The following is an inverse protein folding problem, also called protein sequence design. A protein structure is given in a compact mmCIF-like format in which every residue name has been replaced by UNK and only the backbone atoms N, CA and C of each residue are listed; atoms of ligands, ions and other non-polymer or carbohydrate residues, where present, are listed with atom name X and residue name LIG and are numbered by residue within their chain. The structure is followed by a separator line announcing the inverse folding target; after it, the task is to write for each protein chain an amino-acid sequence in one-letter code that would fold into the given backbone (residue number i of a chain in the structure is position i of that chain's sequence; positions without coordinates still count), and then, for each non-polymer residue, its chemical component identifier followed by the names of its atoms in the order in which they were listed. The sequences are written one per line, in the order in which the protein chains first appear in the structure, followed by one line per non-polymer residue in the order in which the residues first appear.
data_IF_454246571713
#
_entry.id   IF_454246571713
#
_cell.length_a   1.000
_cell.length_b   1.000
_cell.length_c   1.000
_cell.angle_alpha   90.00
_cell.angle_beta   90.00
_cell.angle_gamma   90.00
#
_symmetry.space_group_name_H-M   'P 1'
#
loop_
_entity.id
_entity.type
_entity.pdbx_description
1 polymer ?
#
# COMPACT_ATOMS: atom_id res chain seq x y z
N UNK A 1 -4.82 -33.98 16.06
CA UNK A 1 -4.55 -32.54 16.60
C UNK A 1 -5.93 -31.73 16.78
N UNK A 2 -6.91 -31.77 15.81
CA UNK A 2 -8.42 -31.16 15.89
C UNK A 2 -9.37 -32.00 16.95
N UNK A 3 -9.31 -33.08 17.60
CA UNK A 3 -10.17 -33.99 18.22
C UNK A 3 -10.18 -34.01 19.47
N UNK A 4 -9.49 -32.93 20.34
CA UNK A 4 -9.63 -33.09 21.52
C UNK A 4 -9.90 -31.96 22.06
N UNK A 5 -10.89 -30.80 21.53
CA UNK A 5 -10.55 -29.60 21.63
C UNK A 5 -12.66 -29.19 21.73
N UNK A 6 -13.11 -30.60 22.26
CA UNK A 6 -14.43 -30.61 22.56
C UNK A 6 -15.13 -29.24 23.18
N UNK A 7 -14.29 -28.52 23.88
CA UNK A 7 -15.00 -27.49 24.70
C UNK A 7 -13.93 -26.02 24.40
N UNK A 8 -12.87 -26.16 22.93
CA UNK A 8 -12.33 -24.58 23.08
C UNK A 8 -13.18 -23.97 21.57
N UNK A 9 -13.84 -22.68 21.34
CA UNK A 9 -14.08 -22.30 20.27
C UNK A 9 -12.96 -22.14 19.76
N UNK A 10 -13.39 -22.17 18.00
CA UNK A 10 -12.53 -21.47 17.53
C UNK A 10 -12.68 -20.31 16.50
N UNK A 11 -12.31 -19.48 16.49
CA UNK A 11 -12.36 -18.03 16.08
C UNK A 11 -11.85 -17.93 14.90
N UNK A 12 -12.25 -17.87 13.21
CA UNK A 12 -11.64 -17.35 12.04
C UNK A 12 -12.11 -16.39 11.65
N UNK A 13 -11.01 -15.25 11.72
CA UNK A 13 -11.07 -13.77 10.85
C UNK A 13 -10.76 -13.97 9.88
N UNK A 14 -11.33 -13.70 8.93
CA UNK A 14 -11.27 -13.72 7.62
C UNK A 14 -11.42 -12.39 6.92
N UNK A 15 -9.92 -11.86 6.51
CA UNK A 15 -10.03 -10.24 6.05
C UNK A 15 -9.97 -10.08 4.68
N UNK A 16 -9.74 -11.28 3.67
CA UNK A 16 -9.13 -11.80 2.68
C UNK A 16 -10.40 -11.25 1.53
N UNK A 17 -9.70 -10.38 0.51
CA UNK A 17 -10.96 -9.77 -0.42
C UNK A 17 -10.27 -11.03 -1.99
N UNK A 18 -10.60 -11.54 -2.71
CA UNK A 18 -11.68 -12.63 -2.10
C UNK A 18 -11.60 -12.93 -1.00
N UNK A 19 -12.71 -13.65 -0.36
CA UNK A 19 -12.36 -14.60 0.74
C UNK A 19 -11.83 -15.93 1.03
N UNK A 20 -11.32 -16.16 1.59
CA UNK A 20 -10.48 -17.23 1.43
C UNK A 20 -10.85 -18.61 2.43
N UNK A 21 -12.04 -18.37 3.08
CA UNK A 21 -12.67 -19.43 4.20
C UNK A 21 -14.59 -19.51 3.69
N UNK A 22 -15.16 -20.81 3.74
CA UNK A 22 -16.33 -21.20 3.01
C UNK A 22 -17.00 -20.83 3.84
N UNK A 23 -18.18 -19.48 4.01
CA UNK A 23 -18.88 -19.33 4.96
C UNK A 23 -19.95 -20.76 5.80
N UNK A 24 -20.15 -22.07 4.77
CA UNK A 24 -20.61 -23.14 5.19
C UNK A 24 -19.35 -23.52 6.66
N UNK A 25 -18.66 -23.25 7.03
CA UNK A 25 -17.53 -23.34 8.12
C UNK A 25 -17.97 -23.04 9.76
N UNK A 26 -19.28 -21.94 9.78
CA UNK A 26 -19.71 -21.25 10.52
C UNK A 26 -20.94 -22.59 11.18
N UNK A 27 -21.05 -23.24 10.65
CA UNK A 27 -22.31 -23.88 10.69
C UNK A 27 -22.04 -25.18 11.61
N UNK A 28 -20.41 -25.42 11.52
CA UNK A 28 -19.52 -26.37 12.48
C UNK A 28 -19.75 -26.00 13.98
N UNK A 29 -20.10 -27.01 15.18
CA UNK A 29 -20.40 -26.82 16.56
C UNK A 29 -19.07 -26.03 16.61
N UNK A 30 -19.15 -25.11 17.45
CA UNK A 30 -17.74 -24.36 18.23
C UNK A 30 -17.00 -23.47 17.18
N UNK A 31 -17.21 -23.78 16.18
CA UNK A 31 -16.72 -22.77 15.11
C UNK A 31 -17.40 -20.91 15.02
N UNK A 32 -16.79 -20.19 14.97
CA UNK A 32 -16.91 -18.74 14.85
C UNK A 32 -16.16 -18.23 13.71
N UNK A 33 -16.83 -18.04 12.65
CA UNK A 33 -16.67 -16.82 11.58
C UNK A 33 -16.92 -15.91 11.45
N UNK A 34 -15.90 -14.70 11.50
CA UNK A 34 -15.56 -12.98 11.81
C UNK A 34 -15.01 -12.96 9.85
N UNK A 35 -15.93 -11.98 9.49
CA UNK A 35 -15.35 -11.24 8.17
C UNK A 35 -15.06 -9.53 8.57
N UNK A 36 -14.48 -9.43 7.45
CA UNK A 36 -14.22 -7.91 7.67
C UNK A 36 -15.86 -6.61 7.89
N UNK A 37 -16.71 -7.14 7.38
CA UNK A 37 -18.64 -6.49 7.68
C UNK A 37 -18.57 -7.00 9.09
N UNK A 38 -18.39 -7.73 9.95
CA UNK A 38 -18.76 -7.93 11.10
C UNK A 38 -17.91 -7.32 12.50
N UNK A 39 -16.66 -6.50 11.66
CA UNK A 39 -16.25 -5.97 12.48
C UNK A 39 -16.21 -4.17 12.18
N UNK A 40 -17.26 -4.36 11.37
CA UNK A 40 -17.43 -2.87 11.14
C UNK A 40 -18.25 -1.69 12.21
N UNK A 41 -18.73 -2.36 13.03
CA UNK A 41 -19.33 -1.88 14.07
C UNK A 41 -18.62 -1.74 15.15
N UNK A 42 -17.10 -2.08 15.17
CA UNK A 42 -16.02 -1.80 16.41
C UNK A 42 -15.63 -0.39 15.25
N UNK A 43 -15.17 -0.43 14.32
CA UNK A 43 -14.46 0.38 13.14
C UNK A 43 -15.31 1.66 13.38
N UNK A 44 -17.02 2.01 13.56
CA UNK A 44 -17.25 3.19 13.61
C UNK A 44 -17.08 4.10 15.21
N UNK A 45 -16.62 3.21 16.23
CA UNK A 45 -15.99 4.23 16.82
C UNK A 45 -14.35 4.36 16.95
N UNK A 46 -13.79 3.68 16.20
CA UNK A 46 -12.19 4.07 15.38
C UNK A 46 -12.59 5.43 14.87
N UNK A 47 -13.70 5.48 14.16
CA UNK A 47 -13.77 6.94 13.06
C UNK A 47 -13.47 8.27 13.50
N UNK A 48 -14.03 8.16 15.24
CA UNK A 48 -14.19 9.58 15.55
C UNK A 48 -12.29 9.95 15.67
N UNK A 49 -11.61 8.91 16.57
CA UNK A 49 -10.16 8.72 16.05
C UNK A 49 -9.26 9.08 14.78
N UNK A 50 -10.23 8.56 14.09
CA UNK A 50 -9.39 8.55 12.68
C UNK A 50 -9.33 9.69 12.27
N UNK A 51 -10.48 10.56 12.02
CA UNK A 51 -10.51 11.82 11.39
C UNK A 51 -9.79 12.44 12.00
N UNK A 52 -9.63 13.09 13.40
CA UNK A 52 -8.44 13.54 14.04
C UNK A 52 -7.16 13.43 13.48
N UNK A 53 -6.97 12.65 12.72
CA UNK A 53 -5.71 11.75 12.55
C UNK A 53 -5.69 12.34 11.11
N UNK A 54 -6.63 12.64 10.25
CA UNK A 54 -6.39 12.75 8.98
C UNK A 54 -5.89 13.83 8.23
N UNK A 55 -5.84 15.10 9.26
CA UNK A 55 -5.49 16.79 8.70
C UNK A 55 -3.64 16.21 8.95
N UNK A 56 -3.00 15.23 9.74
CA UNK A 56 -2.11 14.97 9.90
C UNK A 56 -1.35 14.01 8.81
N UNK A 57 -2.22 12.97 8.47
CA UNK A 57 -1.66 11.95 7.50
C UNK A 57 -1.74 12.66 5.99
N UNK A 58 -2.46 13.99 5.83
CA UNK A 58 -2.52 14.95 4.24
C UNK A 58 -1.43 15.58 4.24
N UNK A 59 -0.80 16.09 5.17
CA UNK A 59 0.04 17.05 5.35
C UNK A 59 1.74 15.83 5.31
N UNK A 60 1.41 15.09 5.64
CA UNK A 60 3.00 14.03 5.67
C UNK A 60 2.91 13.33 3.87
N UNK A 61 1.43 13.56 3.77
CA UNK A 61 1.49 12.91 2.09
C UNK A 61 1.55 14.18 1.26
N UNK A 62 1.42 15.23 1.36
CA UNK A 62 1.81 16.26 0.82
C UNK A 62 3.40 16.72 1.09
N UNK A 63 4.25 16.90 2.20
CA UNK A 63 5.21 16.29 2.16
C UNK A 63 6.03 15.51 1.42
N UNK A 64 5.82 14.59 1.12
CA UNK A 64 6.48 13.24 0.39
C UNK A 64 6.05 13.53 -0.97
N UNK A 65 5.20 14.18 -1.58
CA UNK A 65 4.74 14.53 -2.52
C UNK A 65 5.53 15.29 -3.28
N UNK A 66 5.70 16.39 -2.68
CA UNK A 66 6.69 17.59 -3.03
C UNK A 66 8.69 17.14 -3.09
N UNK A 67 8.59 15.92 -1.97
CA UNK A 67 9.90 16.08 -2.26
C UNK A 67 9.88 14.67 -3.60
N UNK A 68 9.30 14.16 -3.81
CA UNK A 68 9.25 13.30 -4.87
C UNK A 68 9.03 13.83 -6.11
N UNK A 69 8.43 14.70 -6.17
CA UNK A 69 8.49 16.01 -7.24
C UNK A 69 9.94 16.45 -7.65
N UNK A 70 10.25 16.95 -6.59
CA UNK A 70 11.49 18.09 -6.26
C UNK A 70 12.67 16.32 -6.92
N UNK A 71 12.87 15.46 -6.31
CA UNK A 71 13.67 14.13 -6.86
C UNK A 71 13.57 13.97 -8.05
N UNK A 72 12.55 13.73 -8.76
CA UNK A 72 12.04 13.47 -10.12
C UNK A 72 12.40 14.23 -11.09
N UNK A 73 12.25 15.83 -10.93
CA UNK A 73 12.80 16.67 -11.86
C UNK A 73 14.69 17.13 -11.80
N UNK A 74 15.21 16.39 -10.27
CA UNK A 74 16.95 16.34 -10.29
C UNK A 74 17.40 15.39 -11.71
N UNK A 75 16.04 14.22 -11.34
CA UNK A 75 16.59 13.77 -12.14
C UNK A 75 16.77 13.25 -14.14
N UNK A 76 15.94 14.57 -14.65
CA UNK A 76 15.25 14.36 -15.42
C UNK A 76 16.77 15.62 -16.50
N UNK A 77 17.46 16.20 -15.48
CA UNK A 77 18.53 17.57 -15.97
C UNK A 77 19.83 16.55 -16.38
N UNK A 78 20.06 15.96 -15.43
CA UNK A 78 21.12 15.22 -15.09
C UNK A 78 21.66 14.39 -16.90
N UNK A 79 20.77 13.72 -17.31
CA UNK A 79 20.25 12.66 -18.48
C UNK A 79 20.46 13.76 -20.11
N UNK A 80 20.62 15.37 -19.38
CA UNK A 80 20.26 16.10 -20.98
C UNK A 80 22.01 16.34 -21.59
N UNK A 81 22.97 15.38 -21.04
CA UNK A 81 24.46 16.77 -21.08
C UNK A 81 24.90 15.69 -21.73
N UNK A 82 24.69 14.50 -22.81
CA UNK A 82 25.37 13.39 -23.22
C UNK A 82 25.00 13.36 -24.78
N UNK A 83 24.52 14.40 -25.54
CA UNK A 83 24.23 14.55 -27.03
C UNK A 83 24.57 15.61 -27.85
N UNK A 84 25.41 16.33 -27.12
CA UNK A 84 26.26 17.48 -28.30
C UNK A 84 27.12 17.72 -28.07
N UNK A 85 28.57 16.69 -28.64
CA UNK A 85 29.41 16.83 -29.31
C UNK A 85 29.87 16.28 -30.65
N UNK A 86 29.07 15.51 -31.55
CA UNK A 86 29.73 14.88 -32.57
C UNK A 86 29.31 16.55 -33.86
N UNK A 87 30.46 17.31 -33.73
CA UNK A 87 30.60 17.89 -35.04
C UNK A 87 31.84 17.72 -35.45
N UNK A 88 32.64 16.68 -36.41
CA UNK A 88 33.98 16.94 -37.11
C UNK A 88 33.11 16.48 -38.14
N UNK A 89 33.88 17.77 -39.02
CA UNK A 89 34.63 17.20 -40.49
C UNK A 89 35.56 17.96 -40.42
N UNK A 90 37.14 17.71 -40.03
CA UNK A 90 37.93 18.04 -41.62
C UNK A 90 38.62 19.01 -41.96
N UNK A 91 39.20 19.12 -42.02
CA UNK A 91 40.80 19.98 -42.49
C UNK A 91 40.63 20.44 -44.33
N UNK A 92 41.14 22.06 -44.05
CA UNK A 92 42.32 22.42 -45.13
C UNK A 92 43.26 23.86 -44.53
N UNK A 93 44.16 23.15 -44.08
CA UNK A 93 45.83 23.52 -45.02
C UNK A 93 46.33 24.48 -45.51
N UNK A 94 47.36 24.77 -45.08
CA UNK A 94 48.91 26.14 -45.37
C UNK A 94 48.47 27.30 -44.38
N UNK A 95 49.65 28.12 -44.39
CA UNK A 95 50.93 27.98 -44.34
C UNK A 95 51.70 28.08 -42.97
#
# INVERSE_FOLDING_TARGET
MLRDRIDRPVFIIDIAVPRDVDPSVNEMEGVYLYDIDSLQSVAQQSLALRRQQIAAAEAIIAEHVADFWESGTARRCADSTHSAMSESPLRVTEL
#
